data_IF_907990850291
#
_entry.id   IF_907990850291
#
_cell.length_a   1.000
_cell.length_b   1.000
_cell.length_c   1.000
_cell.angle_alpha   90.00
_cell.angle_beta   90.00
_cell.angle_gamma   90.00
#
_symmetry.space_group_name_H-M   'P 1'
#
loop_
_entity.id
_entity.type
_entity.pdbx_description
1 polymer ?
#
# COMPACT_ATOMS: atom_id res chain seq x y z
N UNK A 1 -9.99 27.21 0.92
CA UNK A 1 -9.31 26.28 2.05
C UNK A 1 -9.89 25.41 2.57
N UNK A 2 -9.46 24.48 2.76
CA UNK A 2 -10.29 22.87 3.04
C UNK A 2 -10.01 22.85 4.30
N UNK A 3 -10.76 22.74 5.07
CA UNK A 3 -10.38 22.52 6.85
C UNK A 3 -10.72 20.93 7.70
N UNK A 4 -9.27 20.82 7.45
CA UNK A 4 -9.42 19.03 8.10
C UNK A 4 -9.80 19.42 9.88
N UNK A 5 -11.32 19.31 10.55
CA UNK A 5 -11.36 19.20 11.73
C UNK A 5 -10.93 17.80 12.45
N UNK A 6 -9.93 17.83 13.62
CA UNK A 6 -9.64 16.44 13.93
C UNK A 6 -10.23 16.44 15.50
N UNK A 7 -11.00 15.88 15.54
CA UNK A 7 -11.24 15.20 16.90
C UNK A 7 -11.02 13.79 17.81
N UNK A 8 -10.61 14.11 18.84
CA UNK A 8 -9.42 13.26 19.59
C UNK A 8 -11.19 12.55 20.00
N UNK A 9 -11.74 11.31 20.36
CA UNK A 9 -12.57 10.33 21.20
C UNK A 9 -12.51 10.66 22.33
N UNK A 10 -13.47 10.40 23.59
CA UNK A 10 -13.33 10.80 24.96
C UNK A 10 -12.45 9.56 25.23
N UNK A 11 -11.90 8.56 24.74
CA UNK A 11 -11.56 7.94 25.38
C UNK A 11 -10.16 7.86 24.83
N UNK A 12 -9.54 8.18 23.67
CA UNK A 12 -8.51 8.74 23.35
C UNK A 12 -7.78 9.32 24.21
N UNK A 13 -8.47 10.75 24.41
CA UNK A 13 -8.32 12.11 25.33
C UNK A 13 -7.92 11.34 26.83
N UNK A 14 -8.57 10.46 27.25
CA UNK A 14 -8.17 9.58 28.40
C UNK A 14 -7.51 8.93 28.35
N UNK A 15 -6.66 8.37 26.85
CA UNK A 15 -5.59 7.64 27.25
C UNK A 15 -4.31 8.79 27.00
N UNK A 16 -4.41 9.64 26.31
CA UNK A 16 -3.19 10.50 25.74
C UNK A 16 -3.43 11.89 27.11
N UNK A 17 -4.26 11.48 27.91
CA UNK A 17 -4.89 12.62 28.82
C UNK A 17 -3.21 12.50 30.17
N UNK A 18 -1.99 12.01 30.14
CA UNK A 18 -1.33 11.42 31.00
C UNK A 18 0.19 12.34 30.58
N UNK A 19 0.65 12.93 31.74
CA UNK A 19 1.94 13.63 31.32
C UNK A 19 2.72 12.64 31.03
N UNK A 20 3.79 13.05 29.65
CA UNK A 20 4.11 12.42 29.28
C UNK A 20 4.20 11.86 27.86
N UNK A 21 2.82 12.53 27.22
CA UNK A 21 2.26 11.92 25.93
C UNK A 21 2.10 13.42 25.38
N UNK A 22 2.39 12.77 23.90
CA UNK A 22 2.22 13.65 22.89
C UNK A 22 1.47 13.73 21.45
N UNK A 23 0.78 14.36 21.44
CA UNK A 23 -0.25 13.91 19.95
C UNK A 23 -0.20 14.87 19.06
N UNK A 24 0.11 14.98 17.72
CA UNK A 24 0.46 16.03 16.40
C UNK A 24 -0.04 15.34 15.77
N UNK A 25 -0.59 16.26 14.97
CA UNK A 25 -0.86 16.61 13.20
C UNK A 25 0.43 16.97 12.52
N UNK A 26 0.92 16.50 11.37
CA UNK A 26 2.02 16.79 10.81
C UNK A 26 1.13 17.20 9.28
N UNK A 27 1.53 17.37 7.99
CA UNK A 27 1.74 17.35 6.78
C UNK A 27 2.71 17.77 6.07
N UNK A 28 3.65 17.46 5.26
CA UNK A 28 4.35 17.99 4.27
C UNK A 28 3.95 19.27 2.97
N UNK A 29 4.20 20.55 2.80
CA UNK A 29 3.55 21.12 1.78
C UNK A 29 4.58 20.90 0.42
N UNK A 30 4.63 21.12 -1.12
CA UNK A 30 5.15 20.69 -1.96
C UNK A 30 6.41 21.35 -1.95
N UNK A 31 6.83 22.20 -1.03
CA UNK A 31 8.52 22.38 -0.90
C UNK A 31 8.92 21.57 0.16
N UNK A 32 8.51 20.49 0.67
CA UNK A 32 8.82 19.81 1.74
C UNK A 32 8.64 20.31 3.70
N UNK A 33 8.15 21.24 3.13
CA UNK A 33 8.33 22.19 4.84
C UNK A 33 6.80 21.36 5.42
N UNK A 34 7.47 20.94 7.05
CA UNK A 34 6.57 20.58 7.70
C UNK A 34 5.64 21.20 8.38
N UNK A 35 4.16 21.49 8.52
CA UNK A 35 3.21 21.67 9.02
C UNK A 35 2.95 21.73 10.34
N UNK A 36 3.21 21.41 11.48
CA UNK A 36 2.59 20.99 12.63
C UNK A 36 1.58 21.78 13.65
N UNK A 37 0.79 20.76 14.05
CA UNK A 37 -0.69 21.13 14.79
C UNK A 37 -0.38 20.29 15.66
N UNK A 38 -0.10 20.92 16.82
CA UNK A 38 -0.57 20.25 17.89
C UNK A 38 -1.83 19.45 18.79
N UNK A 39 -1.97 18.34 19.09
CA UNK A 39 -3.35 17.80 19.48
C UNK A 39 -3.46 17.66 20.92
N UNK A 40 -2.14 17.03 21.57
CA UNK A 40 -2.25 16.66 22.72
C UNK A 40 -0.42 17.38 23.37
N UNK A 41 -0.38 18.25 24.43
CA UNK A 41 0.83 18.52 24.74
C UNK A 41 1.01 18.10 26.23
N UNK A 42 2.00 16.95 26.63
CA UNK A 42 2.36 16.72 27.75
C UNK A 42 1.42 16.05 28.21
N UNK A 43 -0.07 15.58 28.08
CA UNK A 43 -1.04 15.28 28.00
C UNK A 43 -2.28 16.10 28.33
N UNK A 44 -2.33 17.39 28.27
CA UNK A 44 -3.30 18.27 27.60
C UNK A 44 -3.89 18.52 26.44
N UNK A 45 -5.17 18.50 26.65
CA UNK A 45 -5.38 18.45 24.85
C UNK A 45 -5.63 19.58 24.55
N UNK A 46 -5.50 20.07 23.28
CA UNK A 46 -5.40 21.15 22.72
C UNK A 46 -7.03 21.50 22.21
N UNK A 47 -7.19 22.87 22.62
CA UNK A 47 -8.65 23.34 22.22
C UNK A 47 -8.96 23.60 20.94
N UNK A 48 -7.46 23.74 19.40
CA UNK A 48 -8.60 24.45 18.57
C UNK A 48 -7.57 23.02 17.42
N UNK A 49 -8.13 22.10 17.27
CA UNK A 49 -7.83 20.73 16.42
C UNK A 49 -8.47 21.02 15.11
N UNK A 50 -8.30 22.08 14.27
CA UNK A 50 -8.48 22.63 12.86
C UNK A 50 -6.95 22.42 12.33
N UNK A 51 -6.73 22.01 10.99
CA UNK A 51 -5.75 21.36 9.71
C UNK A 51 -6.52 22.68 8.95
N UNK A 52 -5.66 23.66 8.29
CA UNK A 52 -5.93 24.18 6.85
C UNK A 52 -5.23 23.53 5.91
N UNK A 53 -5.90 23.20 5.31
CA UNK A 53 -5.34 22.07 4.23
C UNK A 53 -4.71 23.08 2.96
N UNK A 54 -3.37 23.18 2.44
CA UNK A 54 -3.48 23.53 1.20
C UNK A 54 -4.15 22.64 -0.15
N UNK A 55 -4.53 23.75 -1.25
CA UNK A 55 -4.55 22.48 -2.28
C UNK A 55 -3.36 22.15 -3.35
N UNK A 56 -3.63 20.62 -3.35
CA UNK A 56 -2.67 19.68 -3.28
C UNK A 56 -2.93 18.55 -4.37
N UNK A 57 -1.98 17.92 -4.66
CA UNK A 57 -2.49 16.25 -5.07
C UNK A 57 -1.41 15.30 -4.55
N UNK A 58 -2.39 14.82 -4.37
CA UNK A 58 -1.72 13.69 -3.19
C UNK A 58 -1.01 13.69 -1.99
N UNK A 59 -1.66 14.97 -1.31
CA UNK A 59 -0.86 15.18 0.30
C UNK A 59 -1.38 14.21 0.83
N UNK A 60 -0.77 14.72 1.94
CA UNK A 60 -0.66 13.85 3.34
C UNK A 60 -0.72 14.46 4.65
N UNK A 61 -2.00 14.02 5.64
CA UNK A 61 -1.97 14.39 7.21
C UNK A 61 -1.35 13.15 7.59
N UNK A 62 -0.46 13.50 8.56
CA UNK A 62 0.22 12.48 9.44
C UNK A 62 -0.38 12.29 11.07
N UNK A 63 -1.03 11.50 11.81
CA UNK A 63 -1.51 11.99 13.11
C UNK A 63 -0.06 10.59 13.86
N UNK A 64 0.50 11.33 15.01
CA UNK A 64 1.53 10.95 15.97
C UNK A 64 1.75 11.04 16.92
N UNK A 65 0.89 9.83 17.66
CA UNK A 65 2.05 9.74 19.13
C UNK A 65 2.68 9.86 19.73
N UNK A 66 3.48 10.16 20.51
CA UNK A 66 4.22 9.64 21.01
C UNK A 66 4.19 9.79 23.01
N UNK A 67 5.04 8.67 23.39
CA UNK A 67 5.24 8.47 24.81
C UNK A 67 7.08 8.36 25.51
N UNK A 68 6.81 9.74 25.66
CA UNK A 68 7.86 10.31 26.67
C UNK A 68 8.28 10.70 27.95
N UNK A 69 9.01 11.62 28.24
CA UNK A 69 9.19 11.62 29.92
C UNK A 69 8.52 13.00 30.08
N UNK A 70 7.49 13.26 31.26
CA UNK A 70 6.79 14.28 31.76
C UNK A 70 7.78 15.36 31.51
N UNK A 71 6.86 16.76 31.58
CA UNK A 71 7.54 18.19 31.64
C UNK A 71 8.74 18.36 30.86
N UNK A 72 8.31 18.41 29.40
CA UNK A 72 9.05 18.99 28.46
C UNK A 72 7.91 19.32 27.77
N UNK A 73 8.54 21.14 26.69
CA UNK A 73 8.10 21.31 26.64
C UNK A 73 7.37 21.53 25.44
N UNK A 74 8.42 20.89 24.64
CA UNK A 74 8.33 20.79 22.79
C UNK A 74 7.83 19.16 22.83
N UNK A 75 7.45 18.59 21.82
CA UNK A 75 7.05 17.38 21.68
C UNK A 75 8.66 17.32 21.38
N UNK A 76 8.96 16.02 21.64
CA UNK A 76 10.67 15.10 20.42
C UNK A 76 10.12 14.86 19.21
N UNK A 77 9.25 14.89 18.15
CA UNK A 77 8.56 14.05 17.48
C UNK A 77 9.18 15.37 16.29
N UNK A 78 9.12 16.63 16.58
CA UNK A 78 9.17 17.71 15.67
C UNK A 78 11.30 17.83 15.21
N UNK A 79 11.91 17.37 16.05
CA UNK A 79 13.69 17.03 16.21
C UNK A 79 13.83 16.12 15.42
N UNK A 80 13.28 14.82 15.40
CA UNK A 80 13.33 13.11 14.72
C UNK A 80 12.64 13.51 13.29
N UNK A 81 11.49 14.27 13.27
CA UNK A 81 10.83 14.18 12.04
C UNK A 81 10.80 15.74 11.02
N UNK A 82 12.01 15.84 10.16
CA UNK A 82 12.24 16.92 9.67
C UNK A 82 11.99 16.97 8.17
N UNK A 83 11.40 15.71 7.25
CA UNK A 83 10.98 15.54 6.12
C UNK A 83 10.28 14.19 6.64
N UNK A 84 8.81 14.14 5.28
CA UNK A 84 7.83 13.22 4.93
C UNK A 84 8.70 11.48 5.41
N UNK A 85 9.65 11.30 4.53
CA UNK A 85 10.68 10.16 4.50
C UNK A 85 10.74 9.78 6.32
N UNK A 86 10.98 10.99 7.12
CA UNK A 86 11.14 10.39 8.76
C UNK A 86 10.26 8.99 9.63
N UNK A 87 8.94 9.23 9.01
CA UNK A 87 7.80 8.98 9.36
C UNK A 87 8.00 7.65 8.71
N UNK A 88 8.64 6.29 9.32
CA UNK A 88 8.28 4.57 8.73
C UNK A 88 8.35 3.82 10.02
N UNK A 89 8.31 2.99 9.66
CA UNK A 89 8.61 1.88 10.71
C UNK A 89 9.35 1.98 11.55
N UNK A 90 10.77 1.89 10.85
CA UNK A 90 11.73 2.14 11.99
C UNK A 90 12.00 3.45 12.63
N UNK A 91 11.96 4.08 11.78
CA UNK A 91 11.87 5.41 12.36
C UNK A 91 11.06 5.83 14.15
N UNK A 92 9.67 4.96 13.65
CA UNK A 92 8.84 4.80 14.74
C UNK A 92 8.98 4.06 15.75
N UNK A 93 9.93 2.83 15.40
CA UNK A 93 10.47 2.07 16.63
C UNK A 93 11.61 2.57 17.05
N UNK A 94 12.58 3.30 16.47
CA UNK A 94 13.94 3.78 16.91
C UNK A 94 13.14 5.33 18.22
N UNK A 95 12.49 5.86 17.87
CA UNK A 95 11.69 7.25 18.39
C UNK A 95 10.93 6.43 19.12
N UNK A 96 9.98 5.50 19.29
CA UNK A 96 9.48 5.50 19.71
C UNK A 96 7.95 6.09 19.79
N UNK A 97 7.05 6.19 18.76
CA UNK A 97 5.99 6.60 18.19
C UNK A 97 4.72 6.12 17.58
N UNK A 98 3.84 6.41 17.30
CA UNK A 98 2.90 5.77 16.57
C UNK A 98 2.50 6.79 15.55
N UNK A 99 2.29 5.86 14.23
CA UNK A 99 1.75 7.11 13.30
C UNK A 99 0.76 6.36 12.57
N UNK A 100 -0.60 7.07 11.40
CA UNK A 100 -0.84 6.66 10.64
C UNK A 100 -1.79 7.84 10.16
N UNK A 101 -2.16 7.71 8.72
CA UNK A 101 -2.35 9.10 8.25
C UNK A 101 -3.86 9.24 7.22
N UNK A 102 -4.30 9.87 6.82
CA UNK A 102 -5.35 10.85 5.93
C UNK A 102 -4.50 11.19 4.95
N UNK A 103 -4.84 10.55 3.81
CA UNK A 103 -4.16 11.20 1.94
C UNK A 103 -5.50 11.71 1.48
N UNK A 104 -4.93 13.02 0.92
CA UNK A 104 -5.93 13.73 0.36
C UNK A 104 -5.49 14.44 -1.60
N UNK A 105 -6.39 14.91 -2.16
CA UNK A 105 -6.63 15.20 -3.33
C UNK A 105 -7.30 16.44 -3.50
N UNK A 106 -6.63 17.68 -2.80
CA UNK A 106 -7.45 18.90 -2.79
C UNK A 106 -7.21 20.00 -4.01
N UNK A 107 -8.51 20.08 -5.21
CA UNK A 107 -7.74 20.75 -6.21
C UNK A 107 -9.29 21.88 -6.00
N UNK A 108 -9.77 22.01 -5.02
CA UNK A 108 -11.24 22.76 -5.19
C UNK A 108 -11.97 23.23 -5.74
N UNK A 109 -11.85 21.28 -6.22
CA UNK A 109 -13.29 20.70 -7.70
C UNK A 109 -13.72 19.62 -7.17
N UNK A 110 -14.82 18.79 -7.74
CA UNK A 110 -15.97 17.72 -7.85
C UNK A 110 -15.23 16.80 -7.43
N UNK A 111 -13.66 17.04 -8.15
CA UNK A 111 -12.76 15.24 -8.32
C UNK A 111 -11.94 15.11 -6.80
N UNK A 112 -11.69 16.19 -5.86
CA UNK A 112 -11.48 16.15 -4.60
C UNK A 112 -11.38 14.70 -3.50
N UNK A 113 -10.78 14.39 -3.06
CA UNK A 113 -10.53 12.80 -3.03
C UNK A 113 -9.53 12.97 -1.54
N UNK A 114 -10.22 11.96 -0.74
CA UNK A 114 -9.20 11.68 0.34
C UNK A 114 -9.54 10.20 0.97
N UNK A 115 -8.91 9.18 0.99
CA UNK A 115 -8.86 8.01 1.99
C UNK A 115 -7.44 8.10 2.85
N UNK A 116 -8.68 7.00 3.97
CA UNK A 116 -7.56 6.51 5.34
C UNK A 116 -6.82 5.26 4.67
N UNK A 117 -5.45 4.86 5.13
CA UNK A 117 -4.53 3.88 4.28
C UNK A 117 -4.34 3.08 5.82
N UNK A 118 -4.14 1.71 5.23
CA UNK A 118 -2.96 0.77 5.96
C UNK A 118 -2.51 0.36 5.29
N UNK A 119 -1.78 0.49 3.85
CA UNK A 119 -1.01 0.15 3.44
C UNK A 119 0.07 0.07 4.03
N UNK A 120 0.99 0.89 4.88
CA UNK A 120 1.97 0.91 5.35
C UNK A 120 2.32 -0.06 6.82
N UNK A 121 1.12 0.59 7.29
CA UNK A 121 0.70 -0.05 8.48
C UNK A 121 -0.50 -0.08 9.33
N UNK A 122 -1.32 -0.62 10.37
CA UNK A 122 -2.02 -0.18 11.06
C UNK A 122 -1.32 0.89 12.54
N UNK A 123 -1.97 2.07 12.57
CA UNK A 123 -1.35 2.70 13.57
C UNK A 123 -2.78 3.22 14.58
N UNK A 124 -3.52 3.83 13.99
CA UNK A 124 -4.66 4.11 14.67
C UNK A 124 -6.18 4.20 14.11
N UNK A 125 -6.60 3.52 15.02
CA UNK A 125 -8.09 3.40 14.82
C UNK A 125 -8.58 5.03 14.24
N UNK A 126 -8.92 5.21 13.28
CA UNK A 126 -9.34 6.63 12.65
C UNK A 126 -10.77 6.19 11.84
N UNK A 127 -11.75 7.28 12.13
CA UNK A 127 -12.59 7.40 10.75
C UNK A 127 -12.59 8.86 10.86
N UNK A 128 -13.12 9.33 9.30
CA UNK A 128 -13.48 10.39 8.47
C UNK A 128 -14.89 10.57 8.34
N UNK A 129 -14.89 11.77 8.60
CA UNK A 129 -16.54 12.52 8.12
C UNK A 129 -16.47 13.51 7.07
N UNK A 130 -17.36 13.58 6.00
CA UNK A 130 -16.92 14.19 4.63
C UNK A 130 -18.25 14.86 4.10
N UNK A 131 -18.60 16.23 5.10
CA UNK A 131 -19.50 17.39 4.69
C UNK A 131 -19.54 17.95 3.33
N UNK A 132 -20.09 18.00 2.67
CA UNK A 132 -20.21 18.45 1.26
C UNK A 132 -21.05 19.66 1.17
N UNK A 133 -20.40 20.30 -0.01
CA UNK A 133 -20.79 21.66 0.45
C UNK A 133 -22.34 21.96 -0.08
N UNK A 134 -22.95 21.07 -0.98
CA UNK A 134 -24.31 20.83 -1.15
C UNK A 134 -25.03 20.53 -0.19
N UNK A 135 -26.16 20.94 0.63
CA UNK A 135 -26.60 20.43 2.27
C UNK A 135 -27.34 19.12 1.60
N UNK A 136 -27.80 18.99 -0.02
CA UNK A 136 -28.83 17.84 0.31
C UNK A 136 -27.85 16.85 0.20
N UNK A 137 -26.87 16.80 0.19
CA UNK A 137 -25.64 15.44 -0.35
C UNK A 137 -25.39 14.90 1.80
N UNK A 138 -26.14 13.56 1.60
CA UNK A 138 -25.71 12.94 3.03
C UNK A 138 -24.07 13.44 3.36
N UNK A 139 -24.27 12.94 4.52
CA UNK A 139 -22.50 13.02 5.32
C UNK A 139 -22.32 11.93 4.91
N UNK A 140 -20.79 11.97 4.09
CA UNK A 140 -20.37 10.44 3.72
C UNK A 140 -19.68 10.24 5.13
N UNK A 141 -19.26 9.08 6.08
CA UNK A 141 -18.39 8.31 6.97
C UNK A 141 -18.04 7.23 6.38
N UNK A 142 -16.41 7.40 6.58
CA UNK A 142 -15.39 5.86 6.90
C UNK A 142 -14.64 5.54 8.06
N UNK A 143 -14.47 4.53 8.18
CA UNK A 143 -13.95 4.13 9.37
C UNK A 143 -13.98 2.65 9.97
N UNK A 144 -13.63 2.27 11.09
CA UNK A 144 -13.29 0.75 11.87
C UNK A 144 -14.91 0.73 12.31
N UNK A 145 -15.71 -0.43 11.84
CA UNK A 145 -16.85 -0.54 12.96
C UNK A 145 -16.51 -2.11 13.89
N UNK A 146 -15.07 -1.57 15.00
CA UNK A 146 -14.46 -2.56 15.40
C UNK A 146 -13.02 -1.50 16.46
N UNK A 147 -12.97 -1.67 17.81
CA UNK A 147 -12.13 -1.24 18.62
C UNK A 147 -10.15 -0.95 18.02
N UNK A 148 -9.76 -0.51 18.11
CA UNK A 148 -8.20 -0.34 17.51
C UNK A 148 -7.52 -1.76 18.36
N UNK A 149 -7.84 -1.73 19.57
CA UNK A 149 -7.26 -2.91 20.30
C UNK A 149 -8.08 -4.05 19.87
N UNK A 150 -9.24 -4.37 19.70
CA UNK A 150 -9.87 -5.78 19.04
C UNK A 150 -9.21 -5.88 17.62
N UNK A 151 -8.78 -5.29 16.99
CA UNK A 151 -7.91 -4.90 15.62
C UNK A 151 -6.33 -5.56 15.70
N UNK A 152 -5.48 -4.77 16.51
CA UNK A 152 -4.17 -5.33 17.36
C UNK A 152 -4.23 -6.56 17.77
N UNK A 153 -5.36 -7.40 18.26
CA UNK A 153 -5.68 -8.79 18.91
C UNK A 153 -5.50 -9.77 17.57
N UNK A 154 -7.04 -9.55 16.98
CA UNK A 154 -6.64 -10.34 15.40
C UNK A 154 -5.75 -10.03 14.62
N UNK A 155 -4.44 -8.97 14.83
CA UNK A 155 -3.56 -9.29 13.80
C UNK A 155 -2.66 -10.26 14.26
N UNK A 156 -2.35 -10.16 15.58
CA UNK A 156 -1.61 -10.99 16.39
C UNK A 156 -2.02 -12.05 16.26
N UNK A 157 -3.48 -12.43 16.44
CA UNK A 157 -3.80 -14.36 16.29
C UNK A 157 -3.34 -14.15 14.80
N UNK A 158 -2.84 -13.64 13.87
CA UNK A 158 -2.19 -14.64 12.94
C UNK A 158 -0.64 -14.99 12.95
N UNK A 159 0.07 -14.74 13.53
CA UNK A 159 1.05 -14.89 14.09
C UNK A 159 1.28 -14.81 15.69
N UNK A 160 0.74 -16.15 16.42
CA UNK A 160 0.13 -15.81 18.10
C UNK A 160 2.00 -15.28 18.66
N UNK A 161 2.71 -16.41 17.86
CA UNK A 161 4.00 -16.32 18.81
C UNK A 161 4.82 -15.13 17.86
N UNK A 162 4.95 -14.47 17.45
CA UNK A 162 5.49 -13.33 16.36
C UNK A 162 5.68 -12.02 17.27
N UNK A 163 6.63 -11.60 18.05
CA UNK A 163 7.28 -10.82 18.44
C UNK A 163 7.44 -9.21 17.97
N UNK A 164 7.31 -9.63 16.01
CA UNK A 164 7.36 -8.39 15.59
C UNK A 164 6.40 -8.05 14.33
N UNK A 165 5.26 -8.82 14.99
CA UNK A 165 3.67 -8.49 14.19
C UNK A 165 3.01 -7.20 14.56
N UNK A 166 2.85 -7.01 16.14
CA UNK A 166 2.48 -6.42 16.78
C UNK A 166 3.19 -5.47 18.08
N UNK A 167 3.65 -4.56 17.96
CA UNK A 167 4.69 -3.44 18.89
C UNK A 167 3.33 -2.54 19.90
N UNK A 168 3.99 -2.78 21.03
CA UNK A 168 4.14 -1.68 21.93
C UNK A 168 4.73 -0.08 21.88
N UNK A 169 4.29 0.43 23.08
CA UNK A 169 5.21 1.73 23.23
C UNK A 169 5.90 1.01 24.64
N UNK A 170 7.78 1.37 23.93
CA UNK A 170 8.93 0.76 25.16
C UNK A 170 8.89 1.40 26.25
N UNK A 171 8.49 2.60 26.33
CA UNK A 171 9.23 3.78 27.31
C UNK A 171 7.56 4.65 27.88
N UNK A 172 7.83 5.67 28.65
CA UNK A 172 6.86 6.58 29.01
C UNK A 172 5.51 5.54 29.45
N UNK A 173 4.36 7.01 29.99
CA UNK A 173 3.12 6.73 30.26
C UNK A 173 2.50 5.53 29.73
N UNK A 174 2.31 5.59 27.80
CA UNK A 174 1.60 4.58 27.49
C UNK A 174 2.47 2.85 27.29
N UNK A 175 3.53 3.17 27.62
CA UNK A 175 4.07 1.65 28.01
C UNK A 175 3.39 0.95 29.45
N UNK A 176 3.60 1.53 30.43
CA UNK A 176 3.12 1.16 31.35
C UNK A 176 1.26 0.97 31.78
N UNK A 177 0.68 1.55 30.59
CA UNK A 177 -1.11 2.15 30.37
C UNK A 177 -1.61 0.73 30.92
N UNK A 178 -2.56 0.69 31.65
CA UNK A 178 -3.76 -0.44 31.73
C UNK A 178 -5.10 -0.31 31.34
N UNK A 179 -5.41 -0.96 29.85
CA UNK A 179 -4.82 -1.98 29.43
C UNK A 179 -3.44 -1.15 28.42
N UNK A 180 -2.70 -2.31 28.14
CA UNK A 180 -1.65 -1.75 27.11
C UNK A 180 -1.91 -1.15 25.93
N UNK A 181 -1.02 -0.16 25.87
CA UNK A 181 -1.00 0.57 24.32
C UNK A 181 -0.31 -0.05 23.40
N UNK A 182 -0.77 -0.64 22.72
CA UNK A 182 -0.39 -0.61 20.64
C UNK A 182 0.38 0.81 20.08
N UNK A 183 1.33 0.16 19.63
CA UNK A 183 2.04 1.38 18.86
C UNK A 183 1.77 1.73 17.25
N UNK A 184 1.82 -0.11 16.88
CA UNK A 184 1.86 0.10 15.87
C UNK A 184 1.90 -1.69 15.06
N UNK A 185 0.77 -2.15 13.76
CA UNK A 185 1.00 -3.40 13.68
C UNK A 185 1.43 -3.20 11.60
N UNK A 186 2.17 -4.21 11.70
CA UNK A 186 2.90 -4.69 10.25
C UNK A 186 1.77 -5.13 9.76
N UNK A 187 2.05 -4.27 8.20
CA UNK A 187 1.27 -4.57 7.52
C UNK A 187 2.04 -5.84 6.62
N UNK A 188 1.53 -6.99 5.57
CA UNK A 188 2.49 -7.83 4.79
C UNK A 188 2.92 -7.27 4.19
N UNK A 189 2.84 -6.25 3.51
CA UNK A 189 3.32 -5.05 2.35
C UNK A 189 4.55 -5.08 2.91
N UNK A 190 4.99 -4.56 4.22
CA UNK A 190 5.67 -3.86 5.13
C UNK A 190 7.11 -4.59 6.00
N UNK A 191 6.30 -5.95 5.36
CA UNK A 191 6.91 -6.80 6.90
C UNK A 191 8.32 -7.11 6.44
N UNK A 192 8.81 -6.69 5.44
CA UNK A 192 10.46 -6.82 5.28
C UNK A 192 11.19 -5.81 5.84
N UNK A 193 10.89 -5.01 6.36
CA UNK A 193 11.08 -3.60 6.86
C UNK A 193 11.63 -3.64 8.72
N UNK A 194 11.03 -4.79 9.13
CA UNK A 194 10.93 -5.30 10.26
C UNK A 194 12.01 -6.33 10.66
N UNK A 195 12.81 -6.40 12.09
CA UNK A 195 13.72 -7.70 12.34
C UNK A 195 12.39 -8.93 12.30
N UNK A 196 12.48 -10.09 11.88
CA UNK A 196 12.13 -11.25 11.98
C UNK A 196 10.61 -11.34 11.52
N UNK A 197 10.58 -10.87 9.91
CA UNK A 197 9.73 -10.14 9.38
C UNK A 197 8.59 -11.37 8.88
N UNK A 198 6.79 -11.06 9.91
CA UNK A 198 6.07 -12.00 10.64
C UNK A 198 5.52 -12.84 8.63
N UNK A 199 5.11 -11.92 8.31
CA UNK A 199 5.00 -12.64 6.81
C UNK A 199 6.29 -13.16 5.70
N UNK A 200 6.10 -14.29 5.15
CA UNK A 200 6.74 -14.44 4.09
C UNK A 200 5.75 -14.40 2.52
N UNK A 201 6.59 -14.58 1.42
CA UNK A 201 6.24 -14.92 0.13
C UNK A 201 5.42 -16.09 0.21
N UNK A 202 6.15 -16.91 0.73
CA UNK A 202 5.03 -18.58 0.63
C UNK A 202 4.34 -18.96 1.51
N UNK A 203 3.80 -17.73 2.01
CA UNK A 203 2.34 -17.78 2.76
C UNK A 203 1.06 -17.88 1.58
N UNK A 204 1.23 -17.58 0.89
CA UNK A 204 0.77 -17.51 -0.70
C UNK A 204 0.73 -18.08 -1.48
N UNK A 205 1.89 -19.56 -1.29
CA UNK A 205 2.17 -20.72 -1.83
C UNK A 205 0.51 -21.59 -1.87
N UNK A 206 0.10 -21.97 -1.02
CA UNK A 206 -1.17 -22.75 -1.17
C UNK A 206 -2.17 -22.06 -1.81
N UNK A 207 -2.71 -20.65 -1.38
CA UNK A 207 -3.44 -19.81 -2.48
C UNK A 207 -3.35 -20.15 -3.41
N UNK A 208 -2.50 -19.86 -3.56
CA UNK A 208 -1.82 -20.01 -5.20
C UNK A 208 -1.84 -20.96 -5.67
N UNK A 209 -1.79 -22.19 -5.26
CA UNK A 209 -1.58 -23.92 -5.41
C UNK A 209 -3.34 -24.24 -5.74
N UNK A 210 -3.92 -23.96 -4.97
CA UNK A 210 -5.37 -24.34 -5.25
C UNK A 210 -5.86 -23.35 -6.54
N UNK A 211 -5.35 -22.01 -6.66
CA UNK A 211 -6.26 -21.29 -7.64
C UNK A 211 -5.64 -22.26 -8.68
N UNK A 212 -4.51 -22.09 -8.92
CA UNK A 212 -4.14 -23.21 -10.56
C UNK A 212 -4.37 -24.68 -10.31
N UNK A 213 -5.23 -25.02 -9.49
CA UNK A 213 -5.97 -26.07 -9.67
C UNK A 213 -7.10 -26.07 -9.77
N UNK A 214 -7.67 -25.23 -10.25
CA UNK A 214 -9.30 -24.99 -10.87
C UNK A 214 -9.31 -24.92 -11.83
N UNK A 215 -8.05 -24.85 -12.83
CA UNK A 215 -8.43 -24.67 -14.01
C UNK A 215 -8.98 -23.49 -14.99
N UNK A 216 -8.67 -22.62 -15.91
CA UNK A 216 -9.27 -21.23 -16.68
C UNK A 216 -8.60 -20.67 -16.48
N UNK A 217 -8.70 -19.03 -17.35
CA UNK A 217 -8.53 -18.00 -16.79
C UNK A 217 -8.58 -17.14 -15.50
N UNK A 218 -7.74 -17.46 -14.71
CA UNK A 218 -7.30 -17.47 -13.21
C UNK A 218 -7.19 -15.57 -12.87
N UNK A 219 -8.44 -14.95 -13.40
CA UNK A 219 -8.59 -13.51 -12.52
C UNK A 219 -6.80 -12.89 -12.68
N UNK A 220 -7.33 -11.39 -11.96
CA UNK A 220 -6.70 -10.39 -11.84
C UNK A 220 -5.62 -10.54 -10.63
N UNK A 221 -4.08 -10.57 -10.67
CA UNK A 221 -3.24 -10.36 -9.77
C UNK A 221 -2.50 -9.07 -9.63
N UNK A 222 -2.94 -8.35 -8.51
CA UNK A 222 -2.24 -6.88 -8.22
C UNK A 222 -1.40 -6.46 -7.04
N UNK A 223 -0.67 -5.92 -7.27
CA UNK A 223 0.31 -5.47 -5.72
C UNK A 223 1.36 -4.85 -5.88
N UNK A 224 1.93 -4.36 -4.93
CA UNK A 224 3.07 -3.23 -4.96
C UNK A 224 4.63 -3.84 -4.36
N UNK A 225 5.56 -4.01 -5.35
CA UNK A 225 6.61 -4.60 -4.89
C UNK A 225 7.82 -3.55 -4.74
N UNK A 226 8.61 -3.55 -4.13
CA UNK A 226 9.81 -2.82 -3.08
C UNK A 226 11.20 -2.78 -3.99
N UNK A 227 10.78 -2.70 -5.05
CA UNK A 227 11.99 -2.41 -6.36
C UNK A 227 13.09 -3.67 -5.43
N UNK A 228 13.29 -4.49 -6.79
CA UNK A 228 14.16 -5.43 -6.73
C UNK A 228 15.48 -6.09 -8.22
N UNK A 229 16.32 -6.35 -8.20
CA UNK A 229 17.04 -6.61 -9.12
C UNK A 229 16.06 -8.04 -9.76
N UNK A 230 16.04 -7.83 -11.13
CA UNK A 230 15.76 -9.00 -11.83
C UNK A 230 16.80 -10.33 -12.27
N UNK A 231 16.23 -11.22 -12.69
CA UNK A 231 17.44 -12.67 -12.34
C UNK A 231 18.53 -12.39 -13.54
N UNK A 232 18.62 -10.82 -13.98
CA UNK A 232 20.20 -10.47 -14.96
C UNK A 232 20.86 -9.78 -14.14
N UNK A 233 20.13 -8.88 -12.71
CA UNK A 233 20.78 -8.33 -12.28
C UNK A 233 20.18 -6.94 -12.16
N UNK A 234 19.53 -6.92 -13.44
CA UNK A 234 18.93 -5.10 -13.72
C UNK A 234 17.84 -4.91 -11.89
N UNK A 235 17.95 -3.50 -11.76
CA UNK A 235 17.82 -3.32 -10.89
C UNK A 235 15.99 -2.88 -10.96
N UNK A 236 14.84 -3.11 -10.77
CA UNK A 236 13.95 -2.30 -11.22
C UNK A 236 13.03 -1.28 -9.72
N UNK A 237 12.87 -0.25 -9.83
CA UNK A 237 12.36 0.58 -8.91
C UNK A 237 11.01 -0.15 -8.16
N UNK A 238 10.69 0.64 -7.24
CA UNK A 238 9.65 0.37 -6.45
C UNK A 238 8.00 0.48 -7.35
N UNK A 239 7.12 -0.24 -7.51
CA UNK A 239 6.17 0.05 -8.36
C UNK A 239 4.64 -1.07 -8.39
N UNK A 240 3.75 -0.65 -8.64
CA UNK A 240 2.55 -1.26 -8.70
C UNK A 240 2.50 -1.58 -10.52
N UNK A 241 1.84 -3.57 -9.97
CA UNK A 241 1.82 -4.16 -10.88
C UNK A 241 -0.15 -4.53 -10.78
N UNK A 242 -0.37 -5.06 -12.36
CA UNK A 242 -1.71 -5.44 -12.42
C UNK A 242 -1.44 -6.80 -13.40
N UNK A 243 -1.71 -8.09 -13.35
CA UNK A 243 -1.65 -8.92 -14.35
C UNK A 243 -3.09 -9.93 -14.24
N UNK A 244 -3.23 -9.98 -15.38
CA UNK A 244 -4.29 -11.19 -15.61
C UNK A 244 -3.67 -12.75 -15.82
N UNK A 245 -3.98 -13.56 -14.77
CA UNK A 245 -3.21 -14.54 -14.78
C UNK A 245 -4.27 -15.52 -16.04
N UNK A 246 -3.86 -15.79 -16.73
CA UNK A 246 -4.23 -17.32 -17.52
C UNK A 246 -3.66 -18.55 -17.31
N UNK A 247 -4.54 -19.79 -16.93
CA UNK A 247 -3.84 -20.71 -17.15
C UNK A 247 -4.25 -21.83 -18.25
N UNK A 248 -3.42 -21.81 -19.02
CA UNK A 248 -3.05 -22.67 -20.21
C UNK A 248 -2.75 -24.57 -19.69
N UNK A 249 -3.60 -24.93 -19.89
CA UNK A 249 -3.32 -26.61 -19.49
C UNK A 249 -3.38 -27.54 -20.65
N UNK A 250 -2.22 -27.34 -21.25
CA UNK A 250 -1.55 -28.54 -22.33
C UNK A 250 -0.38 -29.09 -21.47
N UNK A 251 -0.60 -29.37 -20.17
CA UNK A 251 0.34 -30.30 -19.77
C UNK A 251 2.09 -30.02 -19.66
N UNK A 252 2.45 -28.96 -20.03
CA UNK A 252 3.92 -28.28 -20.36
C UNK A 252 4.35 -27.23 -19.74
N UNK A 253 3.39 -25.75 -19.69
CA UNK A 253 4.06 -24.88 -19.38
C UNK A 253 2.55 -23.96 -18.86
N UNK A 254 3.68 -22.73 -17.68
CA UNK A 254 2.64 -21.70 -17.08
C UNK A 254 3.37 -20.82 -18.06
N UNK A 255 2.43 -20.59 -19.35
CA UNK A 255 2.59 -19.38 -19.80
C UNK A 255 2.08 -18.07 -18.93
N UNK A 256 2.34 -17.25 -18.57
CA UNK A 256 2.39 -15.78 -18.17
C UNK A 256 1.55 -14.77 -19.38
N UNK A 257 0.36 -15.39 -20.03
CA UNK A 257 -0.09 -13.87 -20.86
C UNK A 257 -0.16 -12.88 -20.70
N UNK A 258 0.84 -11.87 -20.38
CA UNK A 258 0.59 -9.99 -20.08
C UNK A 258 0.18 -9.77 -20.96
N UNK A 259 -0.74 -9.39 -21.02
CA UNK A 259 -1.90 -8.26 -21.08
C UNK A 259 -1.39 -7.33 -20.36
N UNK A 260 -0.48 -6.58 -20.22
CA UNK A 260 -0.11 -5.45 -20.36
C UNK A 260 -1.20 -4.46 -20.58
N UNK A 261 -2.42 -3.95 -19.12
CA UNK A 261 -3.12 -2.68 -19.38
C UNK A 261 -2.42 -1.18 -19.20
N UNK A 262 -1.51 -0.94 -19.51
CA UNK A 262 -0.46 0.39 -18.90
C UNK A 262 -1.91 1.40 -19.39
N UNK A 263 -2.81 2.00 -18.48
CA UNK A 263 -3.34 3.32 -18.69
C UNK A 263 -2.55 4.55 -18.61
N UNK A 264 -1.46 5.13 -19.32
CA UNK A 264 -0.89 5.89 -19.72
C UNK A 264 0.77 5.84 -19.95
N UNK A 265 1.71 5.41 -21.10
CA UNK A 265 2.60 5.26 -21.57
C UNK A 265 2.33 5.90 -23.08
N UNK A 266 2.67 7.47 -23.43
CA UNK A 266 2.93 7.39 -24.77
C UNK A 266 3.27 6.60 -25.52
N UNK A 267 2.96 6.41 -27.58
CA UNK A 267 3.68 5.45 -28.01
C UNK A 267 5.02 5.60 -28.17
N UNK A 268 6.24 6.21 -27.77
CA UNK A 268 7.44 6.44 -28.35
C UNK A 268 8.43 5.84 -27.21
N UNK A 269 7.87 5.27 -26.40
CA UNK A 269 8.70 3.89 -25.70
C UNK A 269 8.27 2.79 -25.31
N UNK A 270 7.20 2.50 -26.21
CA UNK A 270 6.78 0.89 -26.18
C UNK A 270 8.02 -0.03 -27.24
N UNK A 271 9.29 0.34 -28.16
CA UNK A 271 9.85 -0.45 -28.38
C UNK A 271 11.28 -0.72 -27.67
N UNK A 272 11.40 0.02 -26.72
CA UNK A 272 12.70 -0.69 -25.89
C UNK A 272 12.49 -1.27 -24.84
N UNK A 273 11.41 -1.25 -24.22
CA UNK A 273 10.66 -2.41 -23.13
C UNK A 273 10.17 -3.95 -23.61
N UNK A 274 10.61 -4.24 -24.75
CA UNK A 274 10.01 -5.60 -25.57
C UNK A 274 11.26 -5.92 -26.11
N UNK A 275 12.55 -5.98 -25.52
CA UNK A 275 13.19 -6.62 -25.58
C UNK A 275 13.18 -7.50 -24.41
N UNK A 276 13.38 -9.30 -25.20
CA UNK A 276 12.92 -10.68 -24.90
C UNK A 276 13.82 -10.82 -23.56
N UNK A 277 14.70 -9.88 -23.09
CA UNK A 277 15.60 -10.04 -21.52
C UNK A 277 14.99 -9.63 -20.30
N UNK A 278 13.67 -8.72 -20.66
CA UNK A 278 13.11 -8.32 -19.52
C UNK A 278 11.98 -9.04 -19.11
N UNK A 279 11.49 -9.94 -20.09
CA UNK A 279 10.58 -11.09 -19.86
C UNK A 279 10.99 -12.41 -19.48
N UNK A 280 12.24 -12.71 -19.89
CA UNK A 280 13.23 -14.29 -19.55
C UNK A 280 13.40 -13.92 -17.95
N UNK A 281 14.03 -12.41 -17.72
CA UNK A 281 14.10 -12.78 -16.23
C UNK A 281 13.56 -12.66 -15.07
N UNK A 282 12.03 -12.05 -15.55
CA UNK A 282 10.74 -12.08 -14.61
C UNK A 282 10.02 -13.49 -14.60
N UNK A 283 10.21 -14.32 -15.65
CA UNK A 283 10.04 -15.99 -16.29
C UNK A 283 11.19 -16.60 -14.85
N UNK A 284 12.03 -16.45 -14.78
CA UNK A 284 12.99 -17.26 -13.89
C UNK A 284 12.93 -16.57 -12.65
N UNK A 285 12.52 -15.45 -12.08
CA UNK A 285 12.13 -15.51 -10.72
C UNK A 285 11.14 -15.74 -10.32
N UNK A 286 10.45 -16.06 -10.90
CA UNK A 286 8.99 -17.11 -10.50
C UNK A 286 9.57 -18.56 -10.48
N UNK A 287 10.25 -18.43 -11.52
CA UNK A 287 10.92 -20.62 -11.19
C UNK A 287 11.22 -20.83 -9.48
N UNK A 288 12.18 -19.39 -9.45
CA UNK A 288 12.82 -19.53 -7.78
C UNK A 288 12.41 -19.37 -6.92
N UNK A 289 10.89 -18.70 -6.89
CA UNK A 289 10.23 -18.26 -6.18
C UNK A 289 8.86 -19.55 -5.99
N UNK A 290 8.99 -20.76 -7.07
CA UNK A 290 7.59 -21.80 -6.85
C UNK A 290 8.48 -22.85 -7.71
N UNK A 291 9.92 -23.25 -6.82
CA UNK A 291 10.74 -24.37 -6.37
C UNK A 291 10.25 -25.75 -7.26
N UNK A 292 10.29 -25.30 -8.73
CA UNK A 292 10.68 -27.37 -8.56
C UNK A 292 11.29 -26.98 -10.35
N UNK A 293 12.51 -27.98 -10.97
CA UNK A 293 12.99 -27.85 -12.58
C UNK A 293 12.60 -27.60 -13.73
N UNK A 294 12.89 -26.79 -14.22
CA UNK A 294 12.30 -26.60 -15.75
C UNK A 294 13.81 -26.94 -16.46
N UNK A 295 14.03 -28.53 -16.53
CA UNK A 295 15.05 -29.23 -17.48
C UNK A 295 14.86 -28.57 -18.93
N UNK A 296 15.73 -27.79 -19.29
CA UNK A 296 15.71 -27.81 -21.12
C UNK A 296 15.91 -29.21 -21.89
N UNK A 297 15.07 -29.41 -22.31
CA UNK A 297 14.62 -30.76 -23.31
C UNK A 297 15.09 -29.94 -24.35
N UNK A 298 15.90 -30.24 -25.33
CA UNK A 298 16.50 -29.66 -26.82
C UNK A 298 15.20 -30.90 -27.34
N UNK A 299 14.49 -30.67 -28.16
CA UNK A 299 14.43 -30.68 -29.45
C UNK A 299 13.01 -30.15 -30.39
N UNK A 300 13.10 -28.88 -30.79
CA UNK A 300 12.02 -27.95 -31.96
C UNK A 300 12.75 -27.85 -32.62
N UNK A 301 13.83 -28.40 -33.53
CA UNK A 301 14.35 -28.31 -34.95
C UNK A 301 13.63 -29.17 -35.82
N UNK A 302 13.15 -28.24 -36.71
CA UNK A 302 12.18 -28.41 -37.72
C UNK A 302 10.18 -27.98 -37.26
N UNK A 303 10.08 -26.89 -37.61
CA UNK A 303 8.74 -26.57 -38.39
C UNK A 303 8.45 -25.19 -38.09
N UNK A 304 10.19 -24.28 -38.36
CA UNK A 304 9.37 -22.22 -38.49
C UNK A 304 10.06 -21.98 -39.94
N UNK A 305 10.50 -23.02 -40.68
CA UNK A 305 10.31 -22.41 -41.76
C UNK A 305 8.98 -23.22 -42.91
N UNK A 306 8.69 -21.69 -43.41
CA UNK A 306 6.99 -21.85 -44.20
C UNK A 306 5.75 -21.36 -43.40
N UNK A 307 5.97 -20.09 -43.10
CA UNK A 307 4.77 -19.48 -42.95
C UNK A 307 5.31 -18.01 -43.54
N UNK A 308 5.47 -17.07 -44.46
CA UNK A 308 5.45 -15.87 -44.84
C UNK A 308 3.80 -15.97 -45.36
N UNK A 309 3.41 -14.85 -43.55
CA UNK A 309 2.02 -14.30 -43.52
C UNK A 309 2.16 -12.74 -44.70
N UNK A 310 1.67 -12.54 -45.92
CA UNK A 310 1.59 -11.30 -46.43
C UNK A 310 1.15 -9.99 -45.62
N UNK A 311 1.01 -8.82 -45.55
CA UNK A 311 0.31 -7.63 -45.02
C UNK A 311 -0.99 -7.84 -45.35
N UNK A 312 -1.17 -8.44 -46.42
CA UNK A 312 -2.91 -8.69 -46.62
C UNK A 312 -3.68 -9.49 -45.92
N UNK A 313 -2.91 -10.32 -45.57
CA UNK A 313 -4.02 -11.21 -44.63
C UNK A 313 -4.45 -10.60 -43.33
N UNK A 314 -3.32 -9.61 -42.75
CA UNK A 314 -3.97 -9.16 -41.44
C UNK A 314 -5.00 -8.01 -41.77
N UNK A 315 -4.79 -7.69 -42.51
CA UNK A 315 -6.18 -6.64 -43.24
C UNK A 315 -7.51 -7.45 -43.11
N UNK A 316 -7.55 -8.39 -44.03
CA UNK A 316 -8.29 -9.06 -43.79
C UNK A 316 -9.03 -10.58 -42.45
N UNK A 317 -8.04 -10.42 -41.76
CA UNK A 317 -8.18 -10.85 -40.15
C UNK A 317 -8.91 -9.65 -39.48
N UNK A 318 -8.77 -8.39 -39.45
CA UNK A 318 -9.01 -6.78 -38.78
C UNK A 318 -10.33 -6.63 -38.81
N UNK A 319 -10.88 -6.84 -40.72
CA UNK A 319 -12.15 -6.01 -41.27
C UNK A 319 -13.21 -7.97 -40.69
N UNK A 320 -12.70 -8.90 -40.89
CA UNK A 320 -13.82 -9.80 -40.03
C UNK A 320 -14.05 -9.69 -38.32
N UNK A 321 -12.81 -9.33 -37.97
CA UNK A 321 -13.45 -8.68 -36.37
C UNK A 321 -14.22 -7.73 -36.35
N UNK A 322 -14.21 -6.61 -37.17
CA UNK A 322 -15.06 -5.51 -37.01
C UNK A 322 -16.61 -5.85 -37.35
N UNK A 323 -16.50 -7.02 -38.75
CA UNK A 323 -18.33 -7.23 -38.48
C UNK A 323 -18.78 -8.32 -37.39
N UNK A 324 -18.06 -9.03 -36.78
CA UNK A 324 -18.72 -9.60 -35.47
C UNK A 324 -19.38 -8.75 -34.46
N UNK A 325 -18.49 -7.58 -34.46
CA UNK A 325 -18.35 -6.83 -33.75
C UNK A 325 -19.55 -6.16 -33.59
N UNK A 326 -20.12 -5.68 -34.49
CA UNK A 326 -21.08 -5.08 -34.93
C UNK A 326 -22.34 -5.62 -34.88
N UNK A 327 -22.79 -7.31 -35.39
CA UNK A 327 -23.71 -7.98 -35.03
C UNK A 327 -23.95 -8.02 -33.30
N UNK A 328 -23.56 -7.86 -32.75
CA UNK A 328 -23.88 -8.21 -30.98
C UNK A 328 -24.40 -6.50 -30.44
N UNK A 329 -24.36 -5.56 -31.66
CA UNK A 329 -25.33 -4.40 -31.15
C UNK A 329 -26.38 -3.81 -31.37
N UNK A 330 -27.20 -4.69 -31.92
CA UNK A 330 -28.32 -4.71 -32.41
C UNK A 330 -29.90 -5.66 -32.16
#
# INVERSE_FOLDING_TARGET
MTTLNVALSTKLQKTLGQAGVWAEAVYFDTAGTAHWTPLVNDGTVQGNLAIDLPQMKGGKVYFLINSGTAGQTTSPLQSVITKESDISVASAQANDFRFDSFEFTLQGDPSDQGNMTSVVGFGIPMGVSIKYQDPAKPVATLGYNTSGADLFKAIQAIHPDSTSLVFGFSAGPLATSSPAVYRYAVSPSNSAQVTDPPFAASDWNAYLGDLLATGGTVGRLSGIFNGAADANGIWHNQGFFNYTITVDYSGQSIVPLLTEIMESATPHELTALLSKAALGAHYLHLQQQFGKSLQPGNTVHDTLDQVTHTPDSLQASLAQLHSATMAELV
#
